data_IF_977267687892
#
_entry.id   IF_977267687892
#
_cell.length_a   1.000
_cell.length_b   1.000
_cell.length_c   1.000
_cell.angle_alpha   90.00
_cell.angle_beta   90.00
_cell.angle_gamma   90.00
#
_symmetry.space_group_name_H-M   'P 1'
#
loop_
_entity.id
_entity.type
_entity.pdbx_description
1 polymer ?
#
# COMPACT_ATOMS: atom_id res chain seq x y z
N UNK A 1 -10.62 9.69 -4.53
CA UNK A 1 -10.27 9.40 -5.79
C UNK A 1 -8.86 9.59 -5.60
N UNK A 2 -8.15 8.15 -5.85
CA UNK A 2 -6.33 7.97 -5.88
C UNK A 2 -5.78 8.92 -7.32
N UNK A 3 -4.49 9.17 -7.24
CA UNK A 3 -4.00 10.03 -7.48
C UNK A 3 -3.77 9.40 -9.02
N UNK A 4 -4.09 8.21 -9.57
CA UNK A 4 -3.94 7.86 -10.59
C UNK A 4 -5.26 8.16 -11.54
N UNK A 5 -6.46 8.08 -10.48
CA UNK A 5 -7.82 8.21 -11.51
C UNK A 5 -7.39 9.77 -11.41
N UNK A 6 -7.17 10.64 -10.65
CA UNK A 6 -6.82 11.86 -11.66
C UNK A 6 -5.93 11.87 -12.58
N UNK A 7 -5.00 11.30 -12.85
CA UNK A 7 -4.19 11.54 -13.88
C UNK A 7 -4.68 10.97 -15.15
N UNK A 8 -5.73 10.22 -15.48
CA UNK A 8 -6.44 8.79 -15.91
C UNK A 8 -7.32 10.23 -16.92
N UNK A 9 -8.10 11.05 -15.99
CA UNK A 9 -9.03 12.28 -16.40
C UNK A 9 -8.50 13.46 -16.78
N UNK A 10 -7.50 14.31 -16.26
CA UNK A 10 -6.37 15.26 -16.59
C UNK A 10 -5.89 15.01 -18.08
N UNK A 11 -5.32 13.72 -18.24
CA UNK A 11 -4.45 13.33 -19.29
C UNK A 11 -4.75 13.02 -20.39
N UNK A 12 -6.06 12.49 -20.61
CA UNK A 12 -6.86 11.02 -21.49
C UNK A 12 -5.44 10.16 -21.25
N UNK A 13 -4.93 9.39 -20.38
CA UNK A 13 -4.19 8.24 -20.76
C UNK A 13 -4.79 7.09 -20.25
N UNK A 14 -4.34 5.66 -20.60
CA UNK A 14 -5.03 4.68 -20.34
C UNK A 14 -3.92 4.33 -19.21
N UNK A 15 -4.44 3.68 -18.06
CA UNK A 15 -4.01 2.96 -17.22
C UNK A 15 -3.90 1.58 -17.04
N UNK A 16 -3.22 0.62 -17.43
CA UNK A 16 -3.04 -0.50 -16.67
C UNK A 16 -2.16 -1.39 -15.83
N UNK A 17 -2.95 -1.48 -14.77
CA UNK A 17 -2.31 -2.29 -13.82
C UNK A 17 -2.06 -3.74 -13.93
N UNK A 18 -0.40 -3.83 -13.16
CA UNK A 18 -0.29 -4.79 -13.36
C UNK A 18 0.60 -5.52 -11.92
N UNK A 19 -0.35 -6.29 -11.42
CA UNK A 19 0.09 -6.33 -9.76
C UNK A 19 0.98 -7.58 -9.71
N UNK A 20 1.80 -7.09 -8.70
CA UNK A 20 3.50 -8.76 -8.76
C UNK A 20 3.34 -8.61 -7.12
N UNK A 21 3.99 -9.44 -6.80
CA UNK A 21 4.58 -9.97 -5.46
C UNK A 21 5.79 -9.06 -5.32
N UNK A 22 5.93 -8.57 -4.24
CA UNK A 22 7.29 -7.93 -3.55
C UNK A 22 7.72 -9.02 -2.57
N UNK A 23 7.28 -10.14 -2.12
CA UNK A 23 7.61 -11.35 -0.90
C UNK A 23 7.10 -12.39 -1.36
N UNK A 24 7.12 -12.83 -2.16
CA UNK A 24 6.82 -13.97 -2.77
C UNK A 24 6.75 -15.07 -1.29
N UNK A 25 8.06 -15.52 -0.82
CA UNK A 25 8.03 -16.04 1.01
C UNK A 25 7.67 -15.57 1.31
N UNK A 26 6.42 -14.82 1.67
CA UNK A 26 5.95 -14.64 2.79
C UNK A 26 5.59 -15.83 3.25
N UNK A 27 5.63 -16.56 4.86
CA UNK A 27 4.55 -17.50 5.10
C UNK A 27 3.32 -17.30 5.45
N UNK A 28 2.25 -18.43 4.85
CA UNK A 28 0.74 -17.95 5.06
C UNK A 28 0.08 -17.35 6.02
N UNK A 29 0.83 -17.58 7.08
CA UNK A 29 0.06 -16.61 8.53
C UNK A 29 0.65 -15.57 8.59
N UNK A 30 1.55 -14.89 7.49
CA UNK A 30 2.19 -13.42 7.50
C UNK A 30 3.32 -13.70 8.33
N UNK A 31 4.19 -12.73 8.68
CA UNK A 31 4.74 -12.30 9.88
C UNK A 31 4.80 -11.26 10.76
N UNK A 32 5.25 -11.20 11.64
CA UNK A 32 5.46 -9.77 12.47
C UNK A 32 6.12 -8.72 11.69
N UNK A 33 5.69 -7.27 11.69
CA UNK A 33 6.59 -6.59 10.92
C UNK A 33 6.91 -5.71 11.88
N UNK A 34 8.49 -5.13 11.60
CA UNK A 34 9.30 -4.59 12.66
C UNK A 34 9.10 -3.22 12.17
N UNK A 35 8.53 -1.99 12.81
CA UNK A 35 8.60 -0.74 12.97
C UNK A 35 8.88 -0.30 12.12
N UNK A 36 9.11 1.11 11.11
CA UNK A 36 9.85 1.77 10.97
C UNK A 36 10.37 2.67 11.58
N UNK A 37 11.62 3.78 11.87
CA UNK A 37 11.89 4.54 12.02
C UNK A 37 11.03 5.90 12.16
N UNK A 38 10.65 6.57 13.13
CA UNK A 38 9.56 7.44 13.42
C UNK A 38 8.10 7.04 13.13
N UNK A 39 7.58 5.62 13.03
CA UNK A 39 6.24 4.50 12.81
C UNK A 39 6.13 4.60 14.71
N UNK A 40 5.30 4.94 15.05
CA UNK A 40 3.88 4.39 15.85
C UNK A 40 2.72 3.72 16.12
N UNK A 41 2.70 2.89 17.03
CA UNK A 41 1.13 2.17 16.82
C UNK A 41 0.09 2.31 16.05
N UNK A 42 0.18 3.76 16.00
CA UNK A 42 -1.11 4.90 15.43
C UNK A 42 -0.94 5.54 13.93
N UNK A 43 0.15 5.84 14.25
CA UNK A 43 0.94 6.89 13.06
C UNK A 43 1.63 6.48 12.40
N UNK A 44 1.65 6.45 11.21
CA UNK A 44 2.78 6.35 10.01
C UNK A 44 3.81 7.23 10.34
N UNK A 45 5.57 6.80 9.70
CA UNK A 45 6.24 7.89 9.60
C UNK A 45 6.64 8.75 8.30
N UNK A 46 6.86 9.90 8.51
CA UNK A 46 7.27 10.84 7.05
C UNK A 46 8.12 9.98 6.55
N UNK A 47 7.98 10.64 5.03
CA UNK A 47 6.86 11.27 4.36
C UNK A 47 5.72 10.76 4.51
N UNK A 48 4.95 9.21 4.36
CA UNK A 48 4.47 8.84 4.39
C UNK A 48 2.50 9.01 4.83
N UNK A 49 2.88 9.50 6.06
CA UNK A 49 2.06 10.25 6.82
C UNK A 49 1.47 11.47 6.23
N UNK A 50 2.16 12.34 5.99
CA UNK A 50 2.24 13.74 5.10
C UNK A 50 1.62 13.87 3.72
N UNK A 51 1.92 12.30 2.68
CA UNK A 51 0.91 12.20 1.92
C UNK A 51 -0.12 11.89 1.95
N UNK A 52 -0.48 10.95 3.34
CA UNK A 52 -2.14 10.43 3.23
C UNK A 52 -3.15 11.51 4.01
N UNK A 53 -2.46 12.43 3.87
CA UNK A 53 -2.89 13.43 5.07
C UNK A 53 -3.45 14.42 3.57
N UNK A 54 -2.11 14.89 2.78
CA UNK A 54 -2.91 15.72 1.31
C UNK A 54 -3.27 15.36 0.24
N UNK A 55 -3.68 13.75 0.81
CA UNK A 55 -4.84 13.03 -0.39
C UNK A 55 -5.69 12.58 0.22
N UNK A 56 -5.96 13.09 1.40
CA UNK A 56 -7.69 12.72 2.15
C UNK A 56 -7.47 11.30 2.71
N UNK A 57 -6.64 9.92 2.46
CA UNK A 57 -6.89 9.11 3.23
C UNK A 57 -6.08 8.44 4.56
N UNK A 58 -7.05 7.73 4.97
CA UNK A 58 -6.81 7.32 6.08
C UNK A 58 -5.88 5.87 5.78
N UNK A 59 -4.70 6.22 6.04
CA UNK A 59 -3.80 5.02 6.66
C UNK A 59 -2.85 4.69 7.87
N UNK A 60 -2.96 3.52 7.92
CA UNK A 60 -2.54 2.92 9.48
C UNK A 60 -0.73 2.21 9.65
N UNK A 61 -0.55 2.26 10.28
CA UNK A 61 0.77 1.09 10.76
C UNK A 61 0.36 -0.50 10.55
N UNK A 62 0.49 -1.35 9.45
CA UNK A 62 0.53 -2.47 9.65
C UNK A 62 1.22 -3.52 10.64
N UNK A 63 0.68 -4.00 11.36
CA UNK A 63 1.42 -5.05 12.75
C UNK A 63 1.91 -6.36 12.05
N UNK A 64 1.65 -6.47 10.75
CA UNK A 64 1.89 -8.00 10.26
C UNK A 64 2.38 -7.26 8.50
N UNK A 65 3.57 -7.91 7.91
CA UNK A 65 3.84 -8.38 6.90
C UNK A 65 2.63 -9.42 6.34
N UNK A 66 1.70 -9.25 5.13
CA UNK A 66 0.63 -10.06 5.10
C UNK A 66 1.39 -11.05 4.01
N UNK A 67 0.43 -12.39 4.33
CA UNK A 67 0.44 -13.08 2.66
C UNK A 67 -0.06 -12.33 1.35
N UNK A 68 0.18 -12.04 0.57
CA UNK A 68 -0.53 -11.75 -0.43
C UNK A 68 -0.34 -12.53 -1.40
N UNK A 69 -0.92 -13.56 -1.75
CA UNK A 69 -0.49 -14.60 -3.06
C UNK A 69 -2.11 -14.38 -3.26
N UNK A 70 -2.98 -14.82 -2.39
CA UNK A 70 -4.27 -14.57 -2.38
C UNK A 70 -5.13 -13.44 -3.10
N UNK A 71 -4.30 -12.48 -2.60
CA UNK A 71 -4.77 -10.91 -3.09
C UNK A 71 -4.42 -10.43 -4.32
N UNK A 72 -3.25 -11.42 -5.04
CA UNK A 72 -2.82 -11.30 -6.37
C UNK A 72 -3.57 -12.14 -7.16
N UNK A 73 -3.84 -13.24 -6.50
CA UNK A 73 -4.52 -14.60 -7.15
C UNK A 73 -6.19 -13.87 -7.53
N UNK A 74 -6.69 -12.97 -6.93
CA UNK A 74 -7.96 -12.31 -7.17
C UNK A 74 -7.82 -10.85 -7.72
N UNK A 75 -7.05 -10.89 -8.18
CA UNK A 75 -6.81 -9.90 -9.19
C UNK A 75 -6.59 -9.40 -10.80
N UNK A 76 -6.60 -11.32 -10.94
CA UNK A 76 -6.69 -11.71 -12.31
C UNK A 76 -8.61 -12.24 -13.14
#
# INVERSE_FOLDING_TARGET
MSRLDKLQEEFDIDIQGRPYLLRPGTPKEGKPREPRSGESPDHLSEPLKGYAEEAGLIMRPPTKTPYTMYALEASE
#
